data_IF_205664791305
#
_entry.id   IF_205664791305
#
_cell.length_a   1.000
_cell.length_b   1.000
_cell.length_c   1.000
_cell.angle_alpha   90.00
_cell.angle_beta   90.00
_cell.angle_gamma   90.00
#
_symmetry.space_group_name_H-M   'P 1'
#
loop_
_entity.id
_entity.type
_entity.pdbx_description
1 polymer ?
#
# COMPACT_ATOMS: atom_id res chain seq x y z
N UNK A 1 22.00 -9.18 32.10
CA UNK A 1 22.23 -8.23 33.19
C UNK A 1 20.99 -7.12 33.10
N UNK A 2 21.17 -6.62 34.07
CA UNK A 2 20.04 -5.09 34.13
C UNK A 2 21.27 -4.49 35.05
N UNK A 3 21.52 -3.28 34.54
CA UNK A 3 22.85 -2.48 35.20
C UNK A 3 22.32 -1.21 35.82
N UNK A 4 22.87 -1.01 37.00
CA UNK A 4 22.22 0.75 37.41
C UNK A 4 22.47 1.59 36.51
N UNK A 5 21.66 2.23 36.41
CA UNK A 5 21.89 3.80 35.68
C UNK A 5 23.35 4.73 35.99
N UNK A 6 23.36 4.33 36.71
CA UNK A 6 25.10 5.23 37.62
C UNK A 6 26.54 4.75 36.97
N UNK A 7 25.91 3.30 36.55
CA UNK A 7 27.25 2.46 36.40
C UNK A 7 26.95 2.57 34.91
N UNK A 8 26.69 2.79 33.88
CA UNK A 8 26.15 2.96 32.46
C UNK A 8 27.09 4.06 31.97
N UNK A 9 28.33 4.16 31.94
CA UNK A 9 29.41 5.17 32.11
C UNK A 9 29.80 4.60 30.41
N UNK A 10 29.90 5.71 29.70
CA UNK A 10 30.84 5.01 28.13
C UNK A 10 31.96 4.45 28.92
N UNK A 11 32.04 3.44 27.62
CA UNK A 11 33.27 2.15 28.04
C UNK A 11 32.81 1.07 29.11
N UNK A 12 31.70 1.39 29.70
CA UNK A 12 31.16 -0.06 30.71
C UNK A 12 31.49 -1.38 30.05
N UNK A 13 30.84 -1.61 28.94
CA UNK A 13 30.23 -2.54 27.93
C UNK A 13 31.86 -3.51 28.17
N UNK A 14 32.71 -2.43 27.39
CA UNK A 14 34.28 -3.06 27.18
C UNK A 14 34.84 -3.48 28.58
N UNK A 15 35.03 -2.94 29.55
CA UNK A 15 35.27 -2.91 30.66
C UNK A 15 34.52 -4.48 31.20
N UNK A 16 33.50 -4.50 31.48
CA UNK A 16 32.73 -5.66 31.84
C UNK A 16 33.05 -6.64 30.64
N UNK A 17 32.71 -6.59 29.88
CA UNK A 17 33.45 -7.51 28.59
C UNK A 17 34.94 -8.16 29.03
N UNK A 18 35.99 -7.37 29.12
CA UNK A 18 37.12 -7.94 29.55
C UNK A 18 37.31 -8.14 30.91
N UNK A 19 36.74 -7.85 31.97
CA UNK A 19 36.48 -9.19 33.31
C UNK A 19 36.08 -10.23 33.41
N UNK A 20 34.27 -10.39 32.55
CA UNK A 20 33.69 -11.29 32.62
C UNK A 20 33.87 -12.33 31.59
N UNK A 21 35.23 -11.99 30.38
CA UNK A 21 36.19 -13.28 29.81
C UNK A 21 37.31 -13.46 30.62
N UNK A 22 37.84 -13.07 31.34
CA UNK A 22 38.50 -13.53 32.16
C UNK A 22 37.74 -14.40 33.24
N UNK A 23 36.81 -13.95 34.00
CA UNK A 23 36.32 -15.20 35.03
C UNK A 23 35.46 -16.17 34.24
N UNK A 24 34.99 -15.92 33.21
CA UNK A 24 34.04 -17.09 32.66
C UNK A 24 34.84 -18.18 32.13
N UNK A 25 36.18 -17.86 31.68
CA UNK A 25 36.58 -19.47 30.82
C UNK A 25 37.20 -20.56 31.90
N UNK A 26 35.77 -21.54 32.42
CA UNK A 26 36.01 -22.49 32.54
C UNK A 26 35.37 -23.89 31.60
N UNK A 27 36.56 -24.98 31.56
CA UNK A 27 36.30 -26.05 30.59
C UNK A 27 36.38 -25.41 28.88
N UNK A 28 35.38 -26.05 28.68
CA UNK A 28 35.09 -25.64 27.01
C UNK A 28 34.15 -24.53 26.85
N UNK A 29 33.32 -23.68 28.36
CA UNK A 29 32.50 -22.54 28.09
C UNK A 29 33.41 -21.57 27.94
N UNK A 30 32.98 -20.40 26.93
CA UNK A 30 33.68 -19.44 26.80
C UNK A 30 32.81 -18.57 26.74
N UNK A 31 32.94 -17.21 27.20
CA UNK A 31 32.09 -16.15 27.06
C UNK A 31 32.07 -15.63 25.08
N UNK A 32 31.16 -15.83 24.26
CA UNK A 32 31.50 -15.11 23.07
C UNK A 32 31.58 -13.83 22.82
N UNK A 33 30.37 -13.34 22.92
CA UNK A 33 30.38 -11.60 23.06
C UNK A 33 29.46 -11.09 24.28
N UNK A 34 29.42 -9.83 24.67
CA UNK A 34 28.92 -9.17 25.36
C UNK A 34 27.88 -7.99 24.51
N UNK A 35 27.06 -7.50 24.47
CA UNK A 35 26.59 -6.59 23.75
C UNK A 35 25.55 -5.75 24.41
N UNK A 36 25.25 -4.28 24.20
CA UNK A 36 24.03 -3.65 24.88
C UNK A 36 22.69 -3.98 24.60
N UNK A 37 21.98 -3.94 24.64
CA UNK A 37 20.68 -4.27 25.07
C UNK A 37 20.25 -3.77 23.83
N UNK A 38 20.54 -2.55 23.37
CA UNK A 38 20.36 -1.70 22.33
C UNK A 38 20.89 -1.74 21.15
N UNK A 39 21.67 -2.98 20.76
CA UNK A 39 22.59 -2.98 20.04
C UNK A 39 21.43 -4.34 19.25
N UNK A 40 20.90 -5.24 19.91
CA UNK A 40 19.71 -6.02 19.25
C UNK A 40 18.76 -6.12 19.31
N UNK A 41 18.15 -4.34 19.94
CA UNK A 41 17.18 -4.01 19.39
C UNK A 41 17.10 -3.35 17.93
N UNK A 42 18.12 -2.43 17.85
CA UNK A 42 18.47 -1.26 16.88
C UNK A 42 18.96 -2.69 15.46
N UNK A 43 19.59 -3.98 15.68
CA UNK A 43 19.53 -4.60 14.71
C UNK A 43 18.01 -5.51 14.33
N UNK A 44 17.34 -6.15 15.37
CA UNK A 44 15.70 -6.05 14.75
C UNK A 44 15.44 -5.02 14.27
N UNK A 45 15.16 -4.15 14.58
CA UNK A 45 14.42 -2.90 14.21
C UNK A 45 14.93 -2.50 13.06
N UNK A 46 16.43 -2.79 12.19
CA UNK A 46 16.97 -2.28 10.91
C UNK A 46 16.09 -3.65 9.98
N UNK A 47 16.28 -4.84 10.55
CA UNK A 47 15.96 -5.99 9.76
C UNK A 47 13.99 -5.32 9.58
N UNK A 48 13.21 -5.52 10.55
CA UNK A 48 11.79 -4.94 10.01
C UNK A 48 11.31 -3.87 9.35
N UNK A 49 12.73 -2.86 9.84
CA UNK A 49 12.42 -1.58 8.63
C UNK A 49 12.66 -1.99 7.08
N UNK A 50 13.94 -3.00 6.98
CA UNK A 50 13.77 -3.38 5.68
C UNK A 50 12.80 -4.60 5.07
N UNK A 51 12.20 -5.11 5.82
CA UNK A 51 10.83 -5.81 5.23
C UNK A 51 9.88 -4.39 5.07
N UNK A 52 9.51 -3.58 5.94
CA UNK A 52 8.67 -2.76 5.81
C UNK A 52 9.06 -1.96 4.33
N UNK A 53 9.82 -1.72 4.06
CA UNK A 53 10.05 -0.44 2.51
C UNK A 53 9.77 -1.73 1.47
N UNK A 54 10.09 -2.95 1.06
CA UNK A 54 10.07 -3.85 0.79
C UNK A 54 8.75 -4.37 0.12
N UNK A 55 7.89 -4.63 1.35
CA UNK A 55 6.38 -4.31 1.44
C UNK A 55 5.90 -3.33 0.58
N UNK A 56 6.59 -2.17 1.26
CA UNK A 56 5.44 -0.48 0.67
C UNK A 56 5.69 -0.44 -0.96
N UNK A 57 7.26 -1.24 -1.06
CA UNK A 57 7.71 -0.99 -2.65
C UNK A 57 7.06 -1.96 -3.56
N UNK A 58 6.61 -3.02 -3.08
CA UNK A 58 5.59 -4.36 -4.32
C UNK A 58 4.28 -3.27 -4.11
N UNK A 59 3.50 -2.95 -2.82
CA UNK A 59 2.68 -2.04 -2.83
C UNK A 59 2.20 -1.17 -3.92
N UNK A 60 3.27 -0.33 -3.59
CA UNK A 60 3.37 0.76 -4.20
C UNK A 60 3.53 1.03 -5.95
N UNK A 61 4.36 -0.69 -6.00
CA UNK A 61 4.13 -0.80 -7.22
C UNK A 61 2.66 -1.28 -8.29
N UNK A 62 2.17 -1.70 -7.64
CA UNK A 62 0.77 -2.22 -7.44
C UNK A 62 -0.05 -1.33 -7.83
N UNK A 63 -0.47 -0.73 -7.10
CA UNK A 63 -1.01 0.79 -6.91
C UNK A 63 -0.92 1.66 -7.98
N UNK A 64 0.22 1.85 -8.49
CA UNK A 64 0.83 2.73 -9.80
C UNK A 64 0.47 1.77 -11.05
N UNK A 65 0.46 0.91 -11.26
CA UNK A 65 -0.06 -0.38 -12.39
C UNK A 65 -1.56 0.11 -11.96
N UNK A 66 -2.64 -0.49 -11.16
CA UNK A 66 -3.60 -0.19 -11.04
C UNK A 66 -4.23 1.64 -11.41
N UNK A 67 -3.67 2.21 -11.39
CA UNK A 67 -3.66 3.90 -11.76
C UNK A 67 -3.81 4.15 -12.97
N UNK A 68 -2.20 3.75 -13.40
CA UNK A 68 -2.61 3.02 -15.09
C UNK A 68 -3.59 2.62 -15.78
N UNK A 69 -3.50 1.39 -15.34
CA UNK A 69 -5.04 0.44 -15.69
C UNK A 69 -5.92 1.42 -15.69
N UNK A 70 -6.80 2.33 -14.69
CA UNK A 70 -8.03 2.52 -14.52
C UNK A 70 -7.96 4.03 -15.47
N UNK A 71 -6.58 4.98 -15.59
CA UNK A 71 -6.48 5.92 -16.51
C UNK A 71 -6.70 5.22 -17.96
N UNK A 72 -6.09 4.29 -18.08
CA UNK A 72 -5.90 3.71 -19.77
C UNK A 72 -7.55 3.65 -20.23
N UNK A 73 -8.05 3.05 -18.89
CA UNK A 73 -9.05 2.04 -19.77
C UNK A 73 -10.72 3.50 -19.91
N UNK A 74 -10.67 4.20 -18.83
CA UNK A 74 -11.22 5.29 -18.61
C UNK A 74 -11.32 6.25 -19.81
N UNK A 75 -10.18 6.42 -19.88
CA UNK A 75 -9.20 7.22 -21.46
C UNK A 75 -9.77 7.04 -22.76
N UNK A 76 -9.70 5.51 -22.76
CA UNK A 76 -10.32 4.93 -23.73
C UNK A 76 -11.62 4.82 -24.21
N UNK A 77 -12.79 4.43 -23.00
CA UNK A 77 -14.44 4.35 -23.05
C UNK A 77 -14.57 5.60 -23.34
N UNK A 78 -13.81 6.87 -22.66
CA UNK A 78 -14.59 8.48 -22.81
C UNK A 78 -14.57 8.83 -23.84
N UNK A 79 -13.32 8.57 -24.99
CA UNK A 79 -13.15 8.50 -26.19
C UNK A 79 -14.18 7.69 -27.06
N UNK A 80 -14.11 6.77 -26.53
CA UNK A 80 -15.17 6.03 -27.67
C UNK A 80 -16.47 6.58 -27.71
N UNK A 81 -16.86 6.88 -26.45
CA UNK A 81 -18.43 7.57 -26.42
C UNK A 81 -18.60 8.90 -26.52
N UNK A 82 -17.26 9.92 -26.67
CA UNK A 82 -17.21 11.09 -26.86
C UNK A 82 -18.49 12.01 -28.00
N UNK A 83 -19.18 11.31 -28.58
CA UNK A 83 -20.41 11.27 -29.88
C UNK A 83 -21.66 11.61 -28.79
N UNK A 84 -21.53 9.93 -27.70
CA UNK A 84 -22.66 10.24 -26.78
C UNK A 84 -23.04 11.05 -25.82
N UNK A 85 -21.46 11.84 -25.29
CA UNK A 85 -21.44 12.44 -24.26
C UNK A 85 -21.83 14.04 -24.85
N UNK A 86 -21.85 14.25 -25.85
CA UNK A 86 -21.80 15.57 -26.90
C UNK A 86 -23.02 15.96 -27.05
N UNK A 87 -24.01 14.93 -27.22
CA UNK A 87 -25.65 14.62 -27.57
C UNK A 87 -26.03 14.88 -26.30
N UNK A 88 -26.12 14.62 -25.32
CA UNK A 88 -25.73 14.95 -23.60
C UNK A 88 -25.93 16.06 -23.73
N UNK A 89 -25.26 16.36 -23.54
CA UNK A 89 -24.36 18.41 -23.55
C UNK A 89 -25.46 18.75 -24.05
N UNK A 90 -25.58 18.51 -25.71
CA UNK A 90 -26.63 19.35 -26.61
C UNK A 90 -28.27 19.25 -26.05
N UNK A 91 -28.40 17.87 -25.44
CA UNK A 91 -29.70 17.66 -24.97
C UNK A 91 -30.00 18.77 -23.30
N UNK A 92 -29.05 19.18 -22.54
CA UNK A 92 -29.27 19.77 -22.02
C UNK A 92 -28.08 18.97 -20.20
N UNK A 93 -27.69 18.38 -20.62
CA UNK A 93 -27.18 17.64 -19.56
C UNK A 93 -26.07 18.60 -19.37
N UNK A 94 -25.51 18.95 -17.67
CA UNK A 94 -24.76 19.66 -16.90
C UNK A 94 -23.04 18.78 -17.37
N UNK A 95 -22.01 19.34 -17.74
CA UNK A 95 -20.41 18.77 -17.08
C UNK A 95 -20.38 17.47 -16.25
N UNK A 96 -21.04 18.42 -14.96
CA UNK A 96 -20.93 17.56 -13.76
C UNK A 96 -21.79 16.77 -13.24
N UNK A 97 -22.99 16.37 -13.83
CA UNK A 97 -23.75 15.29 -13.98
C UNK A 97 -23.13 13.91 -14.82
N UNK A 98 -22.53 14.42 -16.16
CA UNK A 98 -21.79 13.34 -16.90
C UNK A 98 -20.68 12.99 -16.17
N UNK A 99 -19.46 13.71 -15.37
CA UNK A 99 -18.65 13.58 -14.76
C UNK A 99 -19.13 12.80 -13.56
N UNK A 100 -20.18 12.81 -12.68
CA UNK A 100 -20.88 12.14 -11.83
C UNK A 100 -20.80 10.89 -12.30
N UNK A 101 -21.86 10.53 -13.16
CA UNK A 101 -22.31 9.46 -14.21
C UNK A 101 -20.83 8.15 -14.34
N UNK A 102 -19.61 9.33 -14.95
CA UNK A 102 -18.42 8.38 -15.49
C UNK A 102 -17.65 7.38 -13.81
N UNK A 103 -17.66 8.43 -13.08
CA UNK A 103 -17.30 8.44 -11.88
C UNK A 103 -18.17 6.73 -11.25
N UNK A 104 -19.42 7.68 -11.13
CA UNK A 104 -20.29 5.71 -10.78
C UNK A 104 -19.80 5.11 -11.27
N UNK A 105 -19.92 4.55 -12.79
CA UNK A 105 -19.57 4.29 -13.25
C UNK A 105 -18.27 3.01 -13.10
N UNK A 106 -16.80 3.87 -12.82
CA UNK A 106 -15.94 3.87 -12.28
C UNK A 106 -15.94 3.05 -10.64
N UNK A 107 -16.78 3.95 -10.10
CA UNK A 107 -16.49 2.96 -8.54
C UNK A 107 -17.45 1.91 -8.57
N UNK A 108 -18.77 1.59 -9.30
CA UNK A 108 -19.20 0.12 -9.17
C UNK A 108 -18.43 -0.76 -9.54
N UNK A 109 -17.38 -0.40 -10.65
CA UNK A 109 -16.76 -1.76 -11.56
C UNK A 109 -15.50 -2.05 -10.42
N UNK A 110 -15.03 -1.05 -9.67
CA UNK A 110 -13.61 -1.23 -8.93
C UNK A 110 -14.62 -1.98 -7.54
N UNK A 111 -15.68 -2.01 -6.82
CA UNK A 111 -16.65 -2.34 -6.19
C UNK A 111 -16.84 -4.00 -6.17
N UNK A 112 -17.42 -4.18 -7.57
CA UNK A 112 -17.30 -5.24 -8.38
C UNK A 112 -16.03 -6.09 -8.30
N UNK A 113 -15.16 -5.72 -8.97
CA UNK A 113 -13.92 -6.26 -8.85
C UNK A 113 -13.08 -6.51 -7.30
N UNK A 114 -13.70 -5.60 -6.85
CA UNK A 114 -12.75 -5.48 -5.15
C UNK A 114 -13.70 -7.35 -4.43
N UNK A 115 -14.91 -7.72 -4.67
CA UNK A 115 -15.16 -8.52 -4.07
C UNK A 115 -14.83 -9.97 -3.85
N UNK A 116 -14.73 -10.58 -5.10
CA UNK A 116 -13.47 -11.58 -5.57
C UNK A 116 -12.57 -11.63 -5.21
N UNK A 117 -11.67 -10.25 -5.17
CA UNK A 117 -10.47 -10.12 -4.60
C UNK A 117 -10.16 -10.07 -3.08
N UNK A 118 -11.31 -9.95 -2.13
CA UNK A 118 -11.06 -10.12 -1.19
C UNK A 118 -11.40 -11.71 -0.34
N UNK A 119 -12.35 -12.25 -1.53
CA UNK A 119 -12.34 -13.81 -1.14
C UNK A 119 -11.29 -14.40 -1.30
N UNK A 120 -10.55 -13.95 -2.56
CA UNK A 120 -8.89 -14.38 -2.45
C UNK A 120 -8.28 -13.64 -1.51
N UNK A 121 -8.01 -13.08 -1.19
CA UNK A 121 -6.84 -12.64 -0.09
C UNK A 121 -7.22 -13.28 1.29
N UNK A 122 -8.46 -13.43 1.41
CA UNK A 122 -9.12 -14.02 2.53
C UNK A 122 -8.26 -15.68 2.89
N UNK A 123 -8.69 -16.60 1.85
CA UNK A 123 -8.09 -17.70 1.57
C UNK A 123 -6.27 -17.87 1.43
N UNK A 124 -5.83 -17.13 1.02
CA UNK A 124 -4.61 -16.73 0.73
C UNK A 124 -3.85 -16.29 2.35
N UNK A 125 -4.64 -15.66 3.43
CA UNK A 125 -4.26 -15.48 4.58
C UNK A 125 -4.13 -16.64 5.58
N UNK A 126 -5.52 -17.42 5.41
CA UNK A 126 -5.72 -18.73 6.10
C UNK A 126 -4.87 -19.21 6.14
N UNK A 127 -4.43 -19.95 4.79
CA UNK A 127 -3.81 -21.07 3.91
C UNK A 127 -2.36 -21.27 4.60
N UNK A 128 -1.69 -20.25 5.59
CA UNK A 128 -0.21 -20.13 5.41
C UNK A 128 0.58 -20.84 4.63
N UNK A 129 0.37 -20.24 3.52
CA UNK A 129 1.62 -19.96 2.15
C UNK A 129 2.35 -18.78 2.38
N UNK A 130 2.34 -17.83 3.42
CA UNK A 130 3.10 -17.13 3.38
C UNK A 130 3.47 -16.79 5.37
N UNK A 131 4.30 -17.94 5.19
CA UNK A 131 5.00 -18.04 6.51
C UNK A 131 6.10 -16.85 7.20
N UNK A 132 5.79 -15.58 6.74
CA UNK A 132 6.66 -14.65 7.03
C UNK A 132 6.36 -13.30 7.83
N UNK A 133 5.28 -13.69 8.55
CA UNK A 133 5.07 -13.35 10.07
C UNK A 133 5.17 -13.33 11.22
N UNK A 134 5.78 -13.19 12.54
CA UNK A 134 5.41 -13.47 13.71
C UNK A 134 3.80 -13.35 14.34
N UNK A 135 3.16 -12.73 13.32
CA UNK A 135 2.23 -12.49 13.39
C UNK A 135 1.14 -13.38 13.27
N UNK A 136 0.28 -13.91 14.31
CA UNK A 136 -1.39 -14.84 14.07
C UNK A 136 -1.99 -14.17 12.90
N UNK A 137 -2.59 -14.51 12.28
CA UNK A 137 -3.91 -14.18 11.13
C UNK A 137 -4.80 -13.80 12.25
N UNK A 138 -5.44 -12.49 12.05
CA UNK A 138 -6.75 -11.96 12.25
C UNK A 138 -7.37 -11.53 11.71
N UNK A 139 -8.77 -12.02 11.73
CA UNK A 139 -9.91 -11.49 11.08
C UNK A 139 -10.08 -9.79 10.88
N UNK A 140 -9.98 -9.45 12.18
CA UNK A 140 -9.89 -7.81 12.28
C UNK A 140 -8.43 -6.84 11.77
N UNK A 141 -7.53 -7.40 11.52
CA UNK A 141 -6.43 -6.96 10.56
C UNK A 141 -6.45 -7.04 9.24
N UNK A 142 -7.48 -8.06 9.07
CA UNK A 142 -7.44 -8.41 7.84
C UNK A 142 -8.97 -7.46 7.18
N UNK A 143 -10.04 -7.42 8.06
CA UNK A 143 -10.47 -6.68 7.96
C UNK A 143 -10.49 -4.61 7.41
N UNK A 144 -9.49 -4.40 8.37
CA UNK A 144 -9.16 -2.81 8.44
C UNK A 144 -7.66 -2.77 7.35
N UNK A 145 -7.27 -3.95 7.19
CA UNK A 145 -6.14 -4.04 5.71
C UNK A 145 -6.94 -3.67 4.45
N UNK A 146 -8.43 -4.61 4.24
CA UNK A 146 -8.91 -4.86 3.44
C UNK A 146 -10.03 -2.83 3.14
N UNK A 147 -10.43 -2.59 4.31
CA UNK A 147 -10.84 -1.25 4.44
C UNK A 147 -10.31 0.01 3.43
N UNK A 148 -8.90 -0.35 4.21
CA UNK A 148 -7.62 0.65 3.87
C UNK A 148 -7.72 0.56 2.38
N UNK A 149 -7.15 -0.72 1.49
CA UNK A 149 -7.32 -0.88 0.63
C UNK A 149 -8.22 -0.39 -0.59
N UNK A 150 -9.16 -0.56 0.00
CA UNK A 150 -10.72 -0.54 -0.61
C UNK A 150 -10.68 1.43 -1.17
N UNK A 151 -10.51 2.12 0.57
CA UNK A 151 -10.71 3.13 0.29
C UNK A 151 -9.20 3.89 -0.73
N UNK A 152 -8.43 3.42 -0.60
CA UNK A 152 -6.55 3.77 -1.56
C UNK A 152 -7.59 3.27 -2.95
N UNK A 153 -8.35 2.57 -3.22
CA UNK A 153 -8.17 2.01 -4.49
C UNK A 153 -9.63 2.77 -4.90
N UNK A 154 -10.69 3.25 -4.36
CA UNK A 154 -10.99 4.57 -4.61
C UNK A 154 -10.58 6.33 -4.82
N UNK A 155 -9.65 6.05 -3.86
CA UNK A 155 -8.79 7.25 -4.11
C UNK A 155 -8.45 7.73 -5.42
N UNK A 156 -7.76 6.52 -5.73
CA UNK A 156 -7.16 6.18 -6.95
C UNK A 156 -8.19 6.03 -8.65
N UNK A 157 -8.68 5.75 -8.22
CA UNK A 157 -10.10 5.91 -8.95
C UNK A 157 -10.84 7.13 -9.39
N UNK A 158 -10.89 7.69 -7.83
CA UNK A 158 -11.53 9.22 -8.49
C UNK A 158 -10.37 9.93 -9.34
N UNK A 159 -9.17 10.34 -9.07
CA UNK A 159 -8.16 10.88 -9.56
C UNK A 159 -8.29 10.28 -11.20
N UNK A 160 -8.06 9.20 -11.14
CA UNK A 160 -7.90 8.38 -12.69
C UNK A 160 -8.62 8.64 -13.90
N UNK A 161 -10.21 8.66 -13.16
CA UNK A 161 -11.10 8.89 -13.77
C UNK A 161 -11.52 10.59 -14.28
N UNK A 162 -11.22 11.42 -13.23
CA UNK A 162 -11.07 12.69 -13.03
C UNK A 162 -10.67 13.44 -14.31
N UNK A 163 -9.20 12.90 -14.72
CA UNK A 163 -8.93 13.35 -15.44
C UNK A 163 -9.77 13.42 -17.11
N UNK A 164 -9.80 12.34 -17.43
CA UNK A 164 -10.53 11.95 -19.20
C UNK A 164 -11.72 12.48 -18.67
N UNK A 165 -12.94 12.45 -17.76
CA UNK A 165 -13.70 13.13 -17.54
C UNK A 165 -13.96 14.44 -18.16
N UNK A 166 -12.81 15.06 -17.22
CA UNK A 166 -12.86 16.62 -17.42
C UNK A 166 -12.94 16.95 -18.81
N UNK A 167 -11.74 16.35 -19.73
CA UNK A 167 -11.07 16.92 -20.75
C UNK A 167 -12.28 16.16 -22.11
N UNK A 168 -13.04 15.49 -21.74
CA UNK A 168 -13.99 14.73 -22.41
C UNK A 168 -15.11 16.03 -22.55
N UNK A 169 -15.06 16.49 -21.29
CA UNK A 169 -16.40 17.93 -21.26
C UNK A 169 -16.33 19.52 -21.80
N UNK A 170 -14.57 19.08 -21.62
CA UNK A 170 -14.33 20.98 -22.30
C UNK A 170 -14.24 20.60 -23.98
N UNK A 171 -14.65 20.05 -24.72
CA UNK A 171 -14.85 19.99 -25.93
C UNK A 171 -16.02 20.75 -26.40
N UNK A 172 -16.08 21.65 -27.39
CA UNK A 172 -17.02 22.39 -28.17
C UNK A 172 -18.08 21.53 -28.67
N UNK A 173 -19.35 21.49 -28.38
CA UNK A 173 -20.14 20.51 -28.96
C UNK A 173 -20.61 20.27 -30.97
N UNK A 174 -19.53 21.46 -31.41
CA UNK A 174 -19.54 21.97 -32.78
C UNK A 174 -18.53 20.99 -33.32
N UNK A 175 -17.20 20.70 -32.52
CA UNK A 175 -16.53 19.91 -32.75
C UNK A 175 -16.69 18.40 -32.97
N UNK A 176 -17.51 17.65 -31.99
CA UNK A 176 -18.10 16.65 -31.91
C UNK A 176 -19.01 16.00 -32.89
N UNK A 177 -19.56 17.27 -33.18
CA UNK A 177 -20.50 16.91 -35.17
C UNK A 177 -19.76 16.80 -35.70
N UNK A 178 -18.79 17.56 -36.15
CA UNK A 178 -17.80 17.44 -37.29
C UNK A 178 -16.87 16.70 -37.79
N UNK A 179 -16.73 15.51 -36.53
CA UNK A 179 -16.09 14.50 -36.77
C UNK A 179 -15.60 13.75 -38.02
N UNK A 180 -15.08 14.17 -38.92
CA UNK A 180 -14.13 14.39 -39.77
C UNK A 180 -12.71 14.23 -39.74
#
# INVERSE_FOLDING_TARGET
IRVKADADRPGFVESFRKEMKKQLRVGNLYLADIRPMSYYRNEHLADYRSDLYTYLAIAGFFLANAFLAILGTFWFRTQQRREELAVRLVAGATPHSLQTLLMGEGFLLITIAYIPALVVAYNLGISDLVETWPVEWSFTRFLIGGLVTFLLLWAIAAISIWFPARQAMSIQPAEALHGE
#
